data_IF_232563430531
#
_entry.id   IF_232563430531
#
_cell.length_a   1.000
_cell.length_b   1.000
_cell.length_c   1.000
_cell.angle_alpha   90.00
_cell.angle_beta   90.00
_cell.angle_gamma   90.00
#
_symmetry.space_group_name_H-M   'P 1'
#
loop_
_entity.id
_entity.type
_entity.pdbx_description
1 polymer ?
#
# COMPACT_ATOMS: atom_id res chain seq x y z
N UNK A 1 -2.77 -2.02 -22.70
CA UNK A 1 -2.62 -2.19 -21.02
C UNK A 1 -3.63 -1.36 -20.38
N UNK A 2 -4.54 -1.41 -19.23
CA UNK A 2 -5.57 -1.11 -18.90
C UNK A 2 -5.32 0.16 -17.99
N UNK A 3 -5.56 0.88 -17.88
CA UNK A 3 -5.12 2.28 -16.55
C UNK A 3 -5.58 1.42 -15.38
N UNK A 4 -4.13 1.62 -14.96
CA UNK A 4 -4.90 0.73 -13.22
C UNK A 4 -5.93 1.88 -12.24
N UNK A 5 -6.82 1.06 -12.19
CA UNK A 5 -7.63 2.06 -10.75
C UNK A 5 -6.99 2.07 -9.23
N UNK A 6 -7.37 3.44 -9.11
CA UNK A 6 -6.73 3.76 -7.68
C UNK A 6 -7.98 3.69 -6.80
N UNK A 7 -8.24 3.84 -5.57
CA UNK A 7 -8.37 3.53 -4.49
C UNK A 7 -8.23 5.04 -3.83
N UNK A 8 -8.89 6.08 -2.99
CA UNK A 8 -8.60 6.50 -2.24
C UNK A 8 -8.70 5.95 -0.68
N UNK A 9 -7.96 6.13 -0.02
CA UNK A 9 -8.16 5.86 1.43
C UNK A 9 -7.47 6.64 2.68
N UNK A 10 -8.02 6.65 3.73
CA UNK A 10 -7.85 7.42 5.03
C UNK A 10 -6.72 6.93 5.58
N UNK A 11 -5.84 7.36 6.12
CA UNK A 11 -4.88 7.48 6.70
C UNK A 11 -4.75 8.64 7.84
N UNK A 12 -4.40 8.19 9.01
CA UNK A 12 -4.50 9.07 10.08
C UNK A 12 -2.73 9.58 10.01
N UNK A 13 -2.93 11.05 10.03
CA UNK A 13 -1.88 12.24 10.17
C UNK A 13 -0.77 11.58 10.83
N UNK A 14 -0.53 10.88 11.79
CA UNK A 14 0.62 10.65 12.61
C UNK A 14 1.69 9.37 11.95
N UNK A 15 0.64 8.55 11.23
CA UNK A 15 1.47 7.41 10.49
C UNK A 15 1.61 7.93 9.45
N UNK A 16 0.99 9.05 8.52
CA UNK A 16 1.86 9.63 7.59
C UNK A 16 3.20 10.09 7.63
N UNK A 17 2.79 10.99 8.71
CA UNK A 17 4.27 11.78 9.15
C UNK A 17 5.59 10.45 9.45
N UNK A 18 4.95 9.70 10.13
CA UNK A 18 5.66 8.85 9.98
C UNK A 18 6.68 7.81 8.88
N UNK A 19 5.81 7.68 8.19
CA UNK A 19 6.13 6.97 6.64
C UNK A 19 6.95 8.14 5.91
N UNK A 20 6.64 9.98 5.88
CA UNK A 20 7.33 10.56 5.54
C UNK A 20 9.27 10.91 6.09
N UNK A 21 9.03 10.84 7.46
CA UNK A 21 10.41 10.71 7.90
C UNK A 21 10.98 9.37 7.36
N UNK A 22 10.87 7.69 7.31
CA UNK A 22 11.13 6.77 6.58
C UNK A 22 11.70 7.33 5.43
N UNK A 23 10.80 7.89 4.26
CA UNK A 23 11.41 7.98 2.79
C UNK A 23 12.38 9.29 2.91
N UNK A 24 11.86 10.51 3.89
CA UNK A 24 13.56 11.44 3.75
C UNK A 24 14.57 10.84 4.30
N UNK A 25 14.31 10.42 6.02
CA UNK A 25 16.19 9.61 5.81
C UNK A 25 16.38 8.78 5.31
N UNK A 26 15.53 8.18 3.87
CA UNK A 26 16.29 7.52 3.30
C UNK A 26 16.82 5.95 3.06
N UNK A 27 15.98 5.44 5.00
CA UNK A 27 15.78 4.90 5.19
C UNK A 27 15.00 3.42 4.46
N UNK A 28 15.27 2.20 4.24
CA UNK A 28 14.69 1.20 3.67
C UNK A 28 14.85 1.36 1.94
N UNK A 29 15.48 2.30 1.87
CA UNK A 29 15.39 2.35 0.16
C UNK A 29 14.48 2.80 -0.49
N UNK A 30 13.10 3.41 0.17
CA UNK A 30 11.92 4.28 -0.44
C UNK A 30 11.77 5.29 -1.12
N UNK A 31 11.63 5.37 -2.49
CA UNK A 31 11.74 6.72 -2.73
C UNK A 31 10.30 7.69 -3.00
N UNK A 32 9.01 7.00 -2.29
CA UNK A 32 8.20 7.89 -1.97
C UNK A 32 7.47 7.19 -0.91
N UNK A 33 6.29 7.94 -0.10
CA UNK A 33 5.43 7.23 1.28
C UNK A 33 4.80 6.01 -0.27
N UNK A 34 3.91 6.75 -0.80
CA UNK A 34 2.91 6.09 -2.06
C UNK A 34 3.90 4.30 -1.75
N UNK A 35 5.19 4.47 -2.54
CA UNK A 35 5.81 3.09 -2.37
C UNK A 35 5.89 2.17 -1.38
N UNK A 36 6.26 2.70 -0.22
CA UNK A 36 6.59 1.89 1.21
C UNK A 36 5.03 1.82 1.61
N UNK A 37 3.95 2.28 1.13
CA UNK A 37 2.38 2.06 1.76
C UNK A 37 2.05 1.14 0.81
N UNK A 38 2.62 1.07 -0.41
CA UNK A 38 2.44 -0.19 -1.25
C UNK A 38 2.24 -1.29 -0.76
N UNK A 39 4.10 -1.67 -0.14
CA UNK A 39 4.57 -2.56 0.26
C UNK A 39 4.40 -3.00 1.29
N UNK A 40 4.25 -2.57 2.14
CA UNK A 40 3.88 -2.18 3.58
C UNK A 40 2.18 -3.17 3.29
N UNK A 41 1.40 -3.01 2.70
CA UNK A 41 -0.02 -3.35 2.45
C UNK A 41 -0.07 -4.98 1.61
N UNK A 42 1.02 -5.08 0.80
CA UNK A 42 1.33 -6.34 -0.06
C UNK A 42 2.03 -7.25 1.24
N UNK A 43 2.34 -6.68 2.30
CA UNK A 43 3.28 -7.89 2.74
C UNK A 43 2.25 -8.34 3.95
N UNK A 44 1.63 -7.14 4.96
CA UNK A 44 0.49 -7.52 5.32
C UNK A 44 -0.22 -8.87 4.91
N UNK A 45 -0.85 -8.27 3.24
CA UNK A 45 -1.87 -9.18 2.87
C UNK A 45 -1.11 -10.48 2.54
N UNK A 46 0.15 -10.97 2.15
CA UNK A 46 0.62 -12.06 2.08
C UNK A 46 0.70 -12.98 3.14
N UNK A 47 1.40 -11.95 4.58
CA UNK A 47 1.74 -12.53 5.53
C UNK A 47 0.19 -13.38 6.05
N UNK A 48 -0.95 -12.73 5.74
CA UNK A 48 -2.56 -12.85 6.24
C UNK A 48 -3.00 -14.01 5.08
N UNK A 49 -1.97 -14.49 4.20
CA UNK A 49 -2.48 -15.60 3.14
C UNK A 49 -3.94 -15.45 2.56
N UNK A 50 -3.97 -13.55 2.36
CA UNK A 50 -5.61 -13.12 1.38
C UNK A 50 -4.46 -13.01 0.15
N UNK A 51 -3.52 -12.16 0.19
CA UNK A 51 -2.56 -11.93 -0.90
C UNK A 51 -3.13 -12.52 -2.34
N UNK A 52 -3.86 -12.24 -3.38
CA UNK A 52 -4.18 -13.00 -4.54
C UNK A 52 -5.60 -13.87 -4.44
N UNK A 53 -5.91 -14.30 -3.43
CA UNK A 53 -6.74 -15.02 -3.11
C UNK A 53 -8.35 -14.64 -3.64
N UNK A 54 -8.04 -13.32 -3.81
CA UNK A 54 -9.50 -12.69 -3.90
C UNK A 54 -9.57 -11.83 -5.34
N UNK A 55 -8.26 -12.50 -6.40
CA UNK A 55 -8.90 -12.48 -7.79
C UNK A 55 -9.70 -12.87 -8.35
N UNK A 56 -10.62 -13.35 -7.63
CA UNK A 56 -11.99 -13.99 -8.10
C UNK A 56 -13.49 -13.61 -7.20
N UNK A 57 -13.32 -12.54 -6.43
CA UNK A 57 -14.53 -11.63 -6.20
C UNK A 57 -15.03 -10.78 -7.35
N UNK A 58 -15.99 -11.27 -8.04
CA UNK A 58 -16.76 -10.03 -8.37
C UNK A 58 -17.11 -9.18 -8.05
N UNK A 59 -16.77 -8.11 -8.43
CA UNK A 59 -17.12 -7.13 -8.19
C UNK A 59 -18.82 -6.54 -8.17
N UNK A 60 -19.62 -5.95 -7.33
CA UNK A 60 -20.65 -6.07 -6.85
C UNK A 60 -21.02 -4.77 -7.25
N UNK A 61 -22.35 -4.43 -8.86
CA UNK A 61 -22.21 -3.72 -9.28
C UNK A 61 -22.36 -2.50 -8.30
#
# INVERSE_FOLDING_TARGET
MGRKKYRIIGLPEELFLDCEKIVKFGNYGYSSVSELVKDAVRRRLESLGVYRSLENVPEED
#
